data_IF_490636857400
#
_entry.id   IF_490636857400
#
_cell.length_a   1.000
_cell.length_b   1.000
_cell.length_c   1.000
_cell.angle_alpha   90.00
_cell.angle_beta   90.00
_cell.angle_gamma   90.00
#
_symmetry.space_group_name_H-M   'P 1'
#
loop_
_entity.id
_entity.type
_entity.pdbx_description
1 polymer ?
#
# COMPACT_ATOMS: atom_id res chain seq x y z
N UNK A 1 -55.29 -49.44 -12.25
CA UNK A 1 -54.31 -49.55 -11.31
C UNK A 1 -52.76 -48.93 -12.12
N UNK A 2 -52.42 -48.13 -11.94
CA UNK A 2 -51.51 -47.14 -12.51
C UNK A 2 -50.69 -46.89 -10.92
N UNK A 3 -49.54 -47.79 -10.63
CA UNK A 3 -48.73 -47.31 -9.94
C UNK A 3 -47.84 -46.52 -10.34
N UNK A 4 -47.52 -45.19 -9.92
CA UNK A 4 -46.92 -44.49 -9.93
C UNK A 4 -45.67 -44.73 -9.14
N UNK A 5 -44.49 -45.14 -9.93
CA UNK A 5 -43.09 -45.35 -9.38
C UNK A 5 -42.35 -43.98 -9.06
N UNK A 6 -42.59 -43.96 -7.74
CA UNK A 6 -41.60 -42.69 -7.16
C UNK A 6 -40.80 -43.21 -6.40
N UNK A 7 -39.14 -43.40 -7.34
CA UNK A 7 -38.01 -43.03 -7.09
C UNK A 7 -37.32 -41.74 -6.40
N UNK A 8 -36.68 -41.87 -5.31
CA UNK A 8 -36.29 -40.65 -5.03
C UNK A 8 -35.11 -40.11 -6.21
N UNK A 9 -35.89 -38.75 -6.63
CA UNK A 9 -35.22 -37.98 -7.33
C UNK A 9 -34.23 -36.80 -6.85
N UNK A 10 -33.11 -36.94 -6.78
CA UNK A 10 -32.06 -35.59 -6.08
C UNK A 10 -32.41 -34.26 -7.04
N UNK A 11 -33.73 -33.23 -6.45
CA UNK A 11 -34.30 -32.20 -7.30
C UNK A 11 -33.26 -30.90 -6.57
N UNK A 12 -32.71 -30.32 -7.94
CA UNK A 12 -31.91 -29.16 -7.28
C UNK A 12 -32.79 -28.34 -6.80
N UNK A 13 -31.82 -27.75 -5.12
CA UNK A 13 -32.93 -26.90 -4.21
C UNK A 13 -32.88 -25.33 -4.49
N UNK A 14 -31.76 -24.84 -5.23
CA UNK A 14 -31.52 -23.25 -5.67
C UNK A 14 -31.01 -23.59 -7.36
N UNK A 15 -31.07 -22.79 -7.85
CA UNK A 15 -30.71 -22.08 -8.90
C UNK A 15 -30.29 -21.15 -8.91
N UNK A 16 -29.05 -20.95 -8.87
CA UNK A 16 -28.08 -18.95 -8.84
C UNK A 16 -28.41 -18.69 -10.25
N UNK A 17 -28.89 -17.35 -10.69
CA UNK A 17 -28.55 -16.34 -11.44
C UNK A 17 -27.26 -15.57 -11.65
N UNK A 18 -26.60 -15.00 -12.59
CA UNK A 18 -25.73 -14.09 -12.69
C UNK A 18 -26.34 -13.67 -13.56
N UNK A 19 -26.92 -12.23 -13.70
CA UNK A 19 -27.94 -11.85 -14.77
C UNK A 19 -28.76 -12.53 -15.09
N UNK A 20 -28.95 -13.37 -16.59
CA UNK A 20 -29.74 -13.93 -16.71
C UNK A 20 -29.38 -15.16 -17.20
N UNK A 21 -28.36 -15.51 -17.21
CA UNK A 21 -27.36 -16.95 -17.26
C UNK A 21 -27.57 -17.85 -15.89
N UNK A 22 -27.53 -18.84 -16.07
CA UNK A 22 -27.21 -19.76 -14.85
C UNK A 22 -26.32 -19.97 -14.14
N UNK A 23 -25.83 -19.45 -13.28
CA UNK A 23 -24.35 -19.51 -12.61
C UNK A 23 -24.47 -20.59 -11.47
N UNK A 24 -23.01 -20.85 -11.14
CA UNK A 24 -22.66 -21.64 -9.82
C UNK A 24 -21.70 -20.74 -9.37
N UNK A 25 -21.78 -19.90 -8.06
CA UNK A 25 -20.57 -19.41 -7.58
C UNK A 25 -19.98 -20.23 -6.66
N UNK A 26 -19.06 -19.83 -6.66
CA UNK A 26 -17.44 -20.60 -5.94
C UNK A 26 -17.28 -19.69 -4.76
N UNK A 27 -16.77 -19.44 -4.09
CA UNK A 27 -16.18 -19.00 -2.89
C UNK A 27 -15.02 -19.26 -2.46
N UNK A 28 -13.51 -18.64 -2.42
CA UNK A 28 -12.64 -19.06 -2.05
C UNK A 28 -11.79 -17.64 -1.02
N UNK A 29 -11.05 -18.25 0.14
CA UNK A 29 -10.60 -17.55 0.68
C UNK A 29 -8.92 -17.83 0.54
N UNK A 30 -8.30 -16.57 0.55
CA UNK A 30 -6.40 -16.40 0.54
C UNK A 30 -6.11 -16.53 1.29
N UNK A 31 -5.13 -17.45 1.63
CA UNK A 31 -3.84 -17.67 2.76
C UNK A 31 -3.41 -16.21 2.97
N UNK A 32 -2.66 -16.08 4.20
CA UNK A 32 -2.15 -14.79 4.75
C UNK A 32 -1.02 -13.91 3.95
N UNK A 33 -0.16 -15.02 3.40
CA UNK A 33 1.27 -15.23 2.94
C UNK A 33 0.90 -15.33 1.36
N UNK A 34 0.26 -14.97 1.07
CA UNK A 34 -0.35 -15.26 -0.85
C UNK A 34 -1.45 -14.43 -1.08
N UNK A 35 -0.79 -13.82 -2.18
CA UNK A 35 -1.23 -12.67 -2.94
C UNK A 35 -2.34 -12.89 -3.46
N UNK A 36 -3.43 -12.24 -3.50
CA UNK A 36 -4.69 -12.18 -4.28
C UNK A 36 -4.26 -12.44 -5.44
N UNK A 37 -3.56 -11.56 -6.39
CA UNK A 37 -2.98 -12.27 -7.34
C UNK A 37 -2.74 -13.48 -8.08
N UNK A 38 -2.08 -14.19 -7.49
CA UNK A 38 -1.63 -15.24 -7.78
C UNK A 38 -2.60 -16.42 -7.56
N UNK A 39 -4.03 -16.03 -6.77
CA UNK A 39 -5.02 -17.29 -6.14
C UNK A 39 -5.67 -16.70 -7.53
N UNK A 40 -6.09 -15.77 -7.73
CA UNK A 40 -6.97 -15.45 -9.33
C UNK A 40 -6.44 -15.87 -10.54
N UNK A 41 -4.84 -15.90 -10.64
CA UNK A 41 -4.25 -16.12 -11.83
C UNK A 41 -4.59 -17.88 -11.65
N UNK A 42 -4.40 -18.59 -10.82
CA UNK A 42 -4.31 -19.79 -10.26
C UNK A 42 -5.67 -20.51 -10.76
N UNK A 43 -6.66 -20.08 -10.47
CA UNK A 43 -8.53 -20.17 -10.87
C UNK A 43 -8.19 -20.09 -11.67
N UNK A 44 -7.88 -18.61 -12.69
CA UNK A 44 -8.28 -18.25 -13.94
C UNK A 44 -7.55 -19.49 -15.46
N UNK A 45 -6.24 -20.04 -14.31
CA UNK A 45 -5.94 -21.16 -15.13
C UNK A 45 -6.54 -22.58 -14.95
N UNK A 46 -7.33 -22.46 -14.23
CA UNK A 46 -8.12 -23.88 -14.15
C UNK A 46 -9.55 -23.63 -15.11
N UNK A 47 -9.79 -22.34 -14.27
CA UNK A 47 -11.25 -22.01 -15.43
C UNK A 47 -10.89 -22.33 -17.06
N UNK A 48 -9.69 -22.01 -17.70
CA UNK A 48 -9.58 -21.76 -18.76
C UNK A 48 -9.66 -23.85 -19.26
N UNK A 49 -9.58 -24.47 -18.56
CA UNK A 49 -9.77 -25.93 -19.08
C UNK A 49 -10.67 -26.44 -19.04
N UNK A 50 -11.70 -25.38 -18.54
CA UNK A 50 -12.84 -25.73 -18.49
C UNK A 50 -13.40 -25.85 -19.96
N UNK A 51 -14.84 -26.53 -20.63
CA UNK A 51 -14.97 -26.62 -21.73
C UNK A 51 -15.95 -25.31 -22.15
N UNK A 52 -15.82 -24.87 -23.29
CA UNK A 52 -16.10 -23.75 -24.38
C UNK A 52 -17.69 -22.96 -24.02
N UNK A 53 -18.35 -24.29 -23.38
CA UNK A 53 -19.52 -24.30 -22.94
C UNK A 53 -20.04 -22.96 -21.68
N UNK A 54 -18.67 -22.85 -21.18
CA UNK A 54 -18.89 -22.75 -19.51
C UNK A 54 -18.18 -21.05 -19.40
N UNK A 55 -18.96 -20.24 -19.02
CA UNK A 55 -18.61 -18.73 -18.89
C UNK A 55 -18.17 -18.69 -18.11
N UNK A 56 -16.75 -18.29 -17.46
CA UNK A 56 -16.15 -18.00 -16.23
C UNK A 56 -16.15 -16.50 -15.89
N UNK A 57 -16.88 -16.12 -14.58
CA UNK A 57 -16.25 -14.89 -14.36
C UNK A 57 -16.07 -14.47 -12.26
N UNK A 58 -15.24 -12.97 -12.53
CA UNK A 58 -14.73 -13.19 -10.67
C UNK A 58 -15.66 -12.36 -10.38
N UNK A 59 -16.49 -12.17 -9.39
CA UNK A 59 -17.24 -11.19 -8.52
C UNK A 59 -16.17 -10.20 -7.51
N UNK A 60 -17.21 -9.32 -6.87
CA UNK A 60 -16.39 -9.17 -5.62
C UNK A 60 -15.03 -8.14 -5.49
N UNK A 61 -14.00 -8.39 -4.47
CA UNK A 61 -12.72 -7.96 -4.23
C UNK A 61 -11.55 -8.48 -5.51
N UNK A 62 -11.33 -9.82 -5.95
CA UNK A 62 -11.47 -10.01 -7.25
C UNK A 62 -11.68 -9.56 -8.68
N UNK A 63 -12.83 -9.10 -8.80
CA UNK A 63 -13.61 -8.37 -10.17
C UNK A 63 -12.94 -7.11 -10.17
N UNK A 64 -12.68 -6.37 -8.68
CA UNK A 64 -11.86 -4.86 -8.47
C UNK A 64 -11.02 -5.03 -8.72
N UNK A 65 -9.81 -5.84 -8.61
CA UNK A 65 -8.38 -6.50 -8.58
C UNK A 65 -8.23 -5.74 -10.20
N UNK A 66 -8.70 -7.21 -10.66
CA UNK A 66 -8.59 -7.58 -12.32
C UNK A 66 -9.02 -6.25 -13.21
N UNK A 67 -9.70 -5.53 -12.91
CA UNK A 67 -10.76 -4.13 -13.58
C UNK A 67 -9.24 -3.28 -13.07
N UNK A 68 -8.72 -3.32 -12.03
CA UNK A 68 -7.57 -2.17 -11.46
C UNK A 68 -6.52 -2.09 -12.52
N UNK A 69 -6.39 -3.78 -12.29
CA UNK A 69 -4.62 -3.80 -13.08
C UNK A 69 -4.90 -3.80 -14.54
N UNK A 70 -5.75 -3.79 -15.48
CA UNK A 70 -6.05 -3.89 -16.60
C UNK A 70 -5.87 -2.29 -16.92
N UNK A 71 -6.52 -1.50 -16.00
CA UNK A 71 -7.12 0.08 -16.09
C UNK A 71 -5.18 0.76 -15.31
N UNK A 72 -4.61 0.40 -14.71
CA UNK A 72 -3.15 0.92 -14.36
C UNK A 72 -2.05 0.32 -15.44
N UNK A 73 -2.60 -0.76 -16.42
CA UNK A 73 -1.25 -1.01 -17.68
C UNK A 73 -1.65 -0.01 -18.52
N UNK A 74 -2.90 0.43 -18.66
CA UNK A 74 -3.19 1.55 -19.45
C UNK A 74 -2.97 2.82 -19.40
N UNK A 75 -3.35 3.23 -18.05
CA UNK A 75 -2.77 4.38 -17.70
C UNK A 75 -1.00 4.54 -17.44
N UNK A 76 -0.74 3.66 -17.01
CA UNK A 76 0.82 4.02 -17.42
C UNK A 76 1.46 3.87 -18.65
N UNK A 77 0.81 3.41 -19.60
CA UNK A 77 1.35 3.31 -21.16
C UNK A 77 1.12 4.95 -21.19
N UNK A 78 -0.14 5.24 -20.97
CA UNK A 78 -0.36 6.55 -21.09
C UNK A 78 -0.05 8.19 -20.40
N UNK A 79 0.35 7.92 -19.32
CA UNK A 79 1.31 8.52 -18.46
C UNK A 79 3.17 8.86 -19.02
N UNK A 80 3.42 7.64 -19.35
CA UNK A 80 4.90 7.42 -20.18
C UNK A 80 4.66 8.18 -21.21
N UNK A 81 3.56 8.04 -21.98
CA UNK A 81 3.74 8.57 -23.57
C UNK A 81 3.52 10.69 -23.13
N UNK A 82 2.76 11.18 -21.86
CA UNK A 82 2.34 12.71 -21.73
C UNK A 82 3.84 12.70 -21.28
N UNK A 83 4.32 11.51 -20.27
CA UNK A 83 5.95 12.84 -20.15
C UNK A 83 6.46 12.17 -20.74
N UNK A 84 6.90 11.91 -22.03
CA UNK A 84 7.93 11.87 -23.16
C UNK A 84 7.02 13.03 -24.09
N UNK A 85 6.11 13.22 -24.43
CA UNK A 85 5.79 14.78 -24.93
C UNK A 85 5.91 15.87 -24.04
N UNK A 86 5.96 15.92 -22.94
CA UNK A 86 6.20 17.12 -22.14
C UNK A 86 7.73 17.33 -22.10
N UNK A 87 8.67 16.46 -21.48
CA UNK A 87 9.85 16.48 -21.65
C UNK A 87 10.26 16.79 -23.12
N UNK A 88 9.68 16.30 -23.91
CA UNK A 88 10.54 16.16 -25.68
C UNK A 88 10.09 17.84 -25.34
N UNK A 89 8.79 19.08 -25.47
CA UNK A 89 8.99 20.36 -25.83
C UNK A 89 9.75 21.27 -24.65
N UNK A 90 9.79 20.34 -23.36
CA UNK A 90 10.34 21.55 -22.24
C UNK A 90 12.03 21.06 -23.20
N UNK A 91 12.67 20.20 -23.28
CA UNK A 91 13.91 20.28 -23.49
C UNK A 91 14.48 20.62 -25.34
N UNK A 92 13.38 20.79 -25.85
CA UNK A 92 13.65 21.25 -27.32
C UNK A 92 14.02 19.90 -28.13
N UNK A 93 14.25 18.44 -27.36
CA UNK A 93 15.04 17.37 -27.84
C UNK A 93 14.06 16.37 -27.79
N UNK A 94 13.96 15.64 -28.57
CA UNK A 94 13.21 14.52 -28.45
C UNK A 94 14.81 12.87 -27.81
N UNK A 95 15.72 13.61 -28.05
CA UNK A 95 16.78 12.19 -27.60
C UNK A 95 16.43 12.22 -25.90
N UNK A 96 16.42 13.39 -25.32
CA UNK A 96 16.95 13.54 -23.94
C UNK A 96 15.68 12.88 -23.26
N UNK A 97 14.64 13.17 -23.58
CA UNK A 97 13.26 12.50 -22.82
C UNK A 97 13.49 10.55 -23.22
N UNK A 98 13.85 10.24 -23.83
CA UNK A 98 14.26 8.94 -24.03
C UNK A 98 15.43 8.15 -23.08
N UNK A 99 16.69 9.07 -23.15
CA UNK A 99 17.22 8.55 -21.89
C UNK A 99 17.00 8.54 -20.60
N UNK A 100 16.19 9.68 -20.48
CA UNK A 100 15.77 9.74 -18.80
C UNK A 100 14.41 8.37 -18.67
N UNK A 101 13.73 8.33 -19.81
CA UNK A 101 12.10 7.10 -19.72
C UNK A 101 12.96 5.76 -19.78
N UNK A 102 14.62 5.69 -20.43
CA UNK A 102 15.19 4.78 -20.02
C UNK A 102 15.21 4.28 -18.58
N UNK A 103 15.55 5.26 -17.86
CA UNK A 103 15.53 4.78 -16.12
C UNK A 103 14.33 4.36 -15.71
N UNK A 104 13.23 4.40 -16.33
CA UNK A 104 11.65 4.21 -15.81
C UNK A 104 11.79 2.83 -15.12
N UNK A 105 12.54 1.65 -16.48
CA UNK A 105 12.45 0.31 -15.76
C UNK A 105 13.21 -0.22 -15.28
N UNK A 106 14.52 1.01 -14.78
CA UNK A 106 15.39 0.03 -14.11
C UNK A 106 14.45 0.80 -12.37
N UNK A 107 14.04 2.44 -12.21
CA UNK A 107 13.31 2.08 -11.32
C UNK A 107 12.21 1.41 -10.97
N UNK A 108 11.71 0.94 -11.78
CA UNK A 108 10.23 -0.22 -11.54
C UNK A 108 11.30 -1.80 -11.09
N UNK A 109 12.24 -2.08 -11.45
CA UNK A 109 13.00 -3.04 -11.49
C UNK A 109 13.31 -3.34 -10.08
N UNK A 110 14.01 -1.77 -9.42
CA UNK A 110 14.51 -2.39 -7.87
C UNK A 110 13.26 -2.20 -7.16
N UNK A 111 12.46 -1.01 -7.15
CA UNK A 111 11.17 -1.49 -6.43
C UNK A 111 10.31 -2.67 -6.04
N UNK A 112 10.30 -3.82 -7.82
CA UNK A 112 9.69 -4.96 -7.44
C UNK A 112 10.75 -6.00 -7.08
N UNK A 113 12.06 -5.97 -7.11
CA UNK A 113 12.93 -6.29 -5.93
C UNK A 113 13.04 -5.94 -4.60
N UNK A 114 13.08 -5.00 -4.10
CA UNK A 114 12.80 -4.50 -2.87
C UNK A 114 11.56 -5.39 -2.33
N UNK A 115 10.44 -5.33 -2.53
CA UNK A 115 9.33 -5.14 -2.69
C UNK A 115 9.44 -7.18 -2.12
N UNK A 116 9.80 -7.86 -3.44
CA UNK A 116 10.68 -8.86 -3.33
C UNK A 116 11.06 -9.92 -1.90
N UNK A 117 12.50 -8.91 -1.35
CA UNK A 117 13.19 -9.26 -0.76
C UNK A 117 12.24 -9.36 0.75
N UNK A 118 11.36 -7.87 1.01
CA UNK A 118 10.43 -8.10 1.89
C UNK A 118 8.97 -8.79 2.25
N UNK A 119 8.69 -9.83 0.93
CA UNK A 119 7.90 -10.51 1.01
C UNK A 119 6.43 -9.69 1.22
N UNK A 120 6.84 -8.92 0.61
CA UNK A 120 5.53 -7.48 0.28
C UNK A 120 4.93 -7.49 -0.94
N UNK A 121 3.77 -7.03 -1.21
CA UNK A 121 2.99 -6.94 -2.24
C UNK A 121 2.89 -5.32 -3.00
N UNK A 122 2.64 -5.72 -4.37
CA UNK A 122 2.33 -4.36 -4.85
C UNK A 122 0.99 -4.08 -4.54
N UNK A 123 0.97 -2.92 -3.59
CA UNK A 123 -0.29 -2.30 -2.94
C UNK A 123 -0.41 -0.61 -3.69
N UNK A 124 -1.65 -0.45 -3.22
CA UNK A 124 -1.84 1.01 -3.67
C UNK A 124 -0.13 2.17 -2.83
N UNK A 125 -0.27 1.85 -1.53
CA UNK A 125 0.93 2.79 -0.89
C UNK A 125 2.31 1.94 -1.63
N UNK A 126 2.73 0.82 -1.86
CA UNK A 126 3.74 0.93 -3.27
C UNK A 126 3.93 1.57 -4.17
N UNK A 127 2.85 1.90 -4.88
CA UNK A 127 2.17 2.82 -6.04
C UNK A 127 2.74 4.08 -5.96
N UNK A 128 1.99 4.34 -4.53
CA UNK A 128 2.56 6.14 -4.51
C UNK A 128 3.84 5.91 -4.40
N UNK A 129 4.64 5.67 -3.68
CA UNK A 129 6.18 5.35 -3.48
C UNK A 129 6.87 5.13 -5.25
N UNK A 130 6.71 4.17 -5.98
CA UNK A 130 7.08 4.11 -7.34
C UNK A 130 6.64 5.87 -7.87
N UNK A 131 5.48 6.25 -7.85
CA UNK A 131 5.28 7.36 -8.03
C UNK A 131 6.05 8.67 -8.00
N UNK A 132 6.18 8.45 -6.98
CA UNK A 132 7.41 9.58 -5.63
C UNK A 132 8.92 9.51 -6.61
N UNK A 133 9.03 8.25 -6.13
CA UNK A 133 10.26 7.53 -6.87
C UNK A 133 10.93 8.21 -8.64
N UNK A 134 9.76 7.88 -9.49
CA UNK A 134 9.66 8.74 -11.05
C UNK A 134 10.05 10.09 -10.48
N UNK A 135 9.01 10.81 -9.41
CA UNK A 135 9.03 12.29 -10.41
C UNK A 135 9.72 12.96 -9.51
N UNK A 136 10.78 12.26 -8.46
CA UNK A 136 12.19 13.26 -7.85
C UNK A 136 13.27 12.91 -8.40
N UNK A 137 13.24 11.34 -9.17
CA UNK A 137 14.66 10.79 -9.79
C UNK A 137 14.79 11.73 -11.16
N UNK A 138 13.27 11.90 -11.91
CA UNK A 138 13.51 12.05 -13.16
C UNK A 138 14.22 13.77 -13.16
N UNK A 139 14.12 14.76 -12.15
CA UNK A 139 14.71 15.78 -12.48
C UNK A 139 15.86 15.98 -11.82
N UNK A 140 16.41 14.80 -10.58
CA UNK A 140 17.58 15.26 -10.14
C UNK A 140 18.70 14.37 -11.01
N UNK A 141 18.34 13.29 -11.81
CA UNK A 141 19.28 12.47 -12.48
C UNK A 141 20.13 13.09 -13.64
N UNK A 142 19.12 14.41 -14.28
CA UNK A 142 19.88 14.86 -15.29
C UNK A 142 20.54 16.15 -15.14
N UNK A 143 20.35 17.46 -13.94
CA UNK A 143 21.35 17.95 -13.54
C UNK A 143 21.89 18.96 -15.18
N UNK A 144 21.54 19.07 -16.01
CA UNK A 144 21.88 20.14 -16.66
C UNK A 144 20.58 20.21 -17.62
N UNK A 145 20.14 21.32 -18.57
CA UNK A 145 18.84 21.22 -19.04
C UNK A 145 18.38 22.93 -18.82
N UNK A 146 17.74 23.86 -19.32
CA UNK A 146 17.11 24.78 -19.87
C UNK A 146 16.28 25.08 -18.03
N UNK A 147 16.86 26.18 -17.12
CA UNK A 147 16.10 25.93 -15.83
C UNK A 147 16.79 25.05 -14.59
N UNK A 148 17.52 24.29 -15.04
CA UNK A 148 18.24 23.72 -13.98
C UNK A 148 19.42 24.11 -13.05
N UNK A 149 19.56 26.05 -13.43
CA UNK A 149 20.42 26.42 -12.22
C UNK A 149 18.87 26.68 -10.95
N UNK A 150 18.04 26.92 -11.31
CA UNK A 150 16.74 27.05 -10.74
C UNK A 150 16.32 26.11 -9.97
N UNK A 151 16.21 25.23 -10.29
CA UNK A 151 15.80 23.37 -9.95
C UNK A 151 17.07 23.03 -8.91
N UNK A 152 18.32 23.16 -9.36
CA UNK A 152 19.40 22.81 -8.66
C UNK A 152 19.43 23.99 -6.89
N UNK A 153 19.18 25.35 -7.43
CA UNK A 153 18.57 26.05 -6.37
C UNK A 153 17.86 25.37 -5.20
N UNK A 154 16.75 24.88 -5.67
CA UNK A 154 15.54 24.36 -5.03
C UNK A 154 16.06 23.12 -4.52
N UNK A 155 16.60 22.38 -5.25
CA UNK A 155 17.10 20.85 -4.75
C UNK A 155 17.75 20.69 -3.61
N UNK A 156 18.95 21.97 -3.67
CA UNK A 156 20.04 22.20 -2.70
C UNK A 156 19.36 22.65 -1.51
N UNK A 157 18.69 23.50 -1.43
CA UNK A 157 17.61 24.06 -0.46
C UNK A 157 17.14 22.75 0.59
N UNK A 158 16.11 21.73 -0.61
CA UNK A 158 15.41 20.96 0.22
C UNK A 158 16.47 19.66 0.76
N UNK A 159 17.80 19.44 -0.08
CA UNK A 159 18.48 18.05 0.64
C UNK A 159 19.21 18.82 1.93
N UNK A 160 19.86 20.00 2.03
CA UNK A 160 20.59 20.77 3.02
C UNK A 160 19.34 21.04 4.12
N UNK A 161 18.08 21.25 3.35
CA UNK A 161 16.78 21.58 4.77
C UNK A 161 17.04 20.05 5.52
N UNK A 162 16.82 19.54 4.55
CA UNK A 162 16.73 17.93 5.21
C UNK A 162 17.84 17.20 5.98
N UNK A 163 18.62 17.55 5.43
CA UNK A 163 20.18 16.75 6.22
C UNK A 163 19.71 17.61 7.63
N UNK A 164 19.71 18.93 7.74
CA UNK A 164 19.86 20.06 8.81
C UNK A 164 18.43 19.49 9.53
N UNK A 165 17.26 19.18 8.89
CA UNK A 165 15.95 18.68 9.79
C UNK A 165 16.38 17.30 10.62
N UNK A 166 17.31 16.35 9.70
CA UNK A 166 17.28 15.38 10.20
C UNK A 166 18.31 15.12 11.54
N UNK A 167 19.62 15.35 11.13
CA UNK A 167 20.64 15.84 12.51
C UNK A 167 20.04 16.77 13.37
N UNK A 168 19.35 17.81 13.21
CA UNK A 168 18.33 18.44 14.06
C UNK A 168 17.42 17.74 15.56
N UNK A 169 16.74 17.03 14.13
CA UNK A 169 15.67 15.81 14.77
C UNK A 169 16.27 14.28 15.84
N UNK A 170 17.34 14.25 15.41
CA UNK A 170 18.21 13.11 15.64
C UNK A 170 18.84 13.72 17.01
N UNK A 171 19.13 14.59 17.43
CA UNK A 171 19.43 15.61 18.27
C UNK A 171 18.65 16.18 19.29
N UNK A 172 17.53 16.81 18.60
CA UNK A 172 16.46 17.27 20.04
C UNK A 172 15.49 16.02 20.57
N UNK A 173 15.32 14.75 19.40
CA UNK A 173 14.67 14.34 19.98
C UNK A 173 14.90 13.18 21.28
N UNK A 174 16.64 12.85 21.56
CA UNK A 174 17.13 12.29 22.42
C UNK A 174 17.11 13.27 23.67
N UNK A 175 17.29 14.49 23.49
CA UNK A 175 17.80 15.48 24.42
C UNK A 175 16.15 16.30 24.80
N UNK A 176 14.57 16.04 24.57
CA UNK A 176 13.78 16.38 24.74
C UNK A 176 13.70 14.81 25.77
N UNK A 177 13.69 13.79 25.22
CA UNK A 177 13.45 12.61 25.89
C UNK A 177 14.41 12.69 27.50
N UNK A 178 15.68 13.28 27.63
CA UNK A 178 16.21 13.36 28.68
C UNK A 178 15.73 14.55 29.35
N UNK A 179 15.39 15.18 28.83
CA UNK A 179 14.56 16.51 30.56
C UNK A 179 13.02 16.00 30.67
N UNK A 180 12.34 15.16 29.50
CA UNK A 180 10.85 14.92 30.47
C UNK A 180 11.03 13.74 31.14
N UNK A 181 11.64 13.13 31.04
CA UNK A 181 12.29 12.04 32.31
C UNK A 181 12.68 12.15 33.15
N UNK A 182 13.36 13.41 33.15
CA UNK A 182 13.57 14.19 34.85
C UNK A 182 12.54 14.68 34.98
N UNK A 183 11.46 15.02 34.17
CA UNK A 183 10.67 16.01 34.72
C UNK A 183 9.29 15.07 35.44
N UNK A 184 9.36 13.97 34.73
CA UNK A 184 8.30 12.61 34.76
C UNK A 184 8.65 11.90 36.36
N UNK A 185 9.86 11.27 36.54
CA UNK A 185 10.40 10.99 37.80
C UNK A 185 10.05 12.20 39.32
N UNK A 186 10.47 13.45 39.26
CA UNK A 186 9.88 14.40 39.82
C UNK A 186 8.07 14.75 40.15
N UNK A 187 7.56 14.47 38.75
CA UNK A 187 6.16 14.75 39.24
C UNK A 187 5.37 13.49 39.52
N UNK A 188 5.94 12.78 39.15
CA UNK A 188 5.16 11.26 39.94
C UNK A 188 5.94 10.82 41.51
N UNK A 189 6.72 11.13 42.18
CA UNK A 189 6.97 11.39 43.48
C UNK A 189 6.45 12.42 44.19
N UNK A 190 6.27 13.26 43.38
CA UNK A 190 4.65 14.08 44.45
C UNK A 190 3.45 13.63 44.36
N UNK A 191 3.02 13.07 43.30
CA UNK A 191 1.75 12.44 43.01
C UNK A 191 1.27 11.49 43.98
N UNK A 192 2.47 10.36 44.18
CA UNK A 192 2.59 9.07 45.27
C UNK A 192 2.93 9.50 46.34
N UNK A 193 3.47 10.54 46.65
CA UNK A 193 3.90 11.19 48.10
C UNK A 193 2.36 11.78 48.86
N UNK A 194 1.56 12.43 47.80
CA UNK A 194 0.43 13.00 48.32
C UNK A 194 -0.88 11.80 48.67
N UNK A 195 -0.96 10.76 47.85
CA UNK A 195 -1.63 9.30 47.90
C UNK A 195 -1.23 8.77 49.22
N UNK A 196 -0.03 8.80 49.78
CA UNK A 196 0.32 7.80 50.85
C UNK A 196 0.15 8.72 52.19
N UNK A 197 -0.02 9.99 51.74
CA UNK A 197 -0.03 11.01 53.36
C UNK A 197 -1.55 10.75 53.49
N UNK A 198 -2.56 11.04 52.95
CA UNK A 198 -3.84 10.41 52.52
C UNK A 198 -4.66 9.47 53.22
N UNK A 199 -3.84 8.22 52.95
CA UNK A 199 -4.27 6.61 53.29
C UNK A 199 -4.14 6.48 54.30
N UNK A 200 -2.28 6.70 54.84
CA UNK A 200 -2.14 6.77 56.40
C UNK A 200 -3.02 6.94 57.34
N UNK A 201 -3.82 9.03 56.73
CA UNK A 201 -4.51 9.33 58.23
C UNK A 201 -5.92 8.67 58.05
N UNK A 202 -6.51 8.27 56.85
CA UNK A 202 -7.62 7.63 56.73
C UNK A 202 -7.67 6.17 57.45
N UNK A 203 -6.77 5.22 57.69
CA UNK A 203 -6.24 4.11 58.42
C UNK A 203 -6.36 4.55 60.06
N UNK A 204 -5.08 5.26 60.25
CA UNK A 204 -4.88 6.10 61.84
C UNK A 204 -6.13 6.34 62.25
N UNK A 205 -7.45 7.07 61.25
CA UNK A 205 -8.69 7.00 62.14
C UNK A 205 -9.05 6.15 62.30
N UNK A 206 -9.54 4.80 61.56
CA UNK A 206 -10.02 3.63 61.83
C UNK A 206 -9.96 2.90 62.66
N UNK A 207 -8.87 3.30 63.06
CA UNK A 207 -8.17 2.04 64.34
C UNK A 207 -8.07 3.16 65.86
N UNK A 208 -8.43 4.48 65.70
CA UNK A 208 -9.11 5.43 66.54
C UNK A 208 -10.48 4.91 67.19
N UNK A 209 -11.28 4.32 66.14
CA UNK A 209 -13.02 3.98 66.61
C UNK A 209 -13.26 2.53 66.79
N UNK A 210 -12.28 1.88 66.82
CA UNK A 210 -12.59 0.23 67.90
C UNK A 210 -11.66 0.64 68.80
#
# INVERSE_FOLDING_TARGET
MLFSLYGPAVGILSVNHLGQITAVTISFNIKPEVPLGDAVTAIEKEAKSLPSTITTGFQGTAQVYKASTKGLALLLIIAILVIYIVLGILYESYIHPLTILSGLPSAGFGTLITLLIFGKDLNLYSFVGIIMLVGIVLPIAIGFGAGAESRRGLGLAVVGGLLVSQLLTLYITPVVYYYTDQMQTRFMNRIRKSKSLKNGDTNAIIQKLD
#
